data_IF_071781344965
#
_entry.id   IF_071781344965
#
_cell.length_a   1.000
_cell.length_b   1.000
_cell.length_c   1.000
_cell.angle_alpha   90.00
_cell.angle_beta   90.00
_cell.angle_gamma   90.00
#
_symmetry.space_group_name_H-M   'P 1'
#
loop_
_entity.id
_entity.type
_entity.pdbx_description
1 polymer ?
#
# COMPACT_ATOMS: atom_id res chain seq x y z
N UNK A 1 -2.66 -19.76 -1.94
CA UNK A 1 -2.12 -17.99 -1.25
C UNK A 1 -1.56 -17.90 -2.40
N UNK A 2 -1.54 -16.78 -3.05
CA UNK A 2 -1.62 -15.95 -4.15
C UNK A 2 -0.44 -15.31 -3.85
N UNK A 3 0.30 -14.43 -4.32
CA UNK A 3 1.22 -13.21 -4.49
C UNK A 3 0.84 -12.49 -5.23
N UNK A 4 0.29 -11.37 -5.74
CA UNK A 4 0.65 -10.48 -7.24
C UNK A 4 1.00 -9.32 -6.65
N UNK A 5 2.28 -9.05 -7.37
CA UNK A 5 2.62 -7.42 -7.67
C UNK A 5 1.99 -6.38 -8.27
N UNK A 6 0.91 -5.36 -7.69
CA UNK A 6 0.55 -4.82 -8.61
C UNK A 6 1.20 -3.38 -9.30
N UNK A 7 2.63 -3.36 -8.61
CA UNK A 7 3.29 -2.16 -9.06
C UNK A 7 4.65 -2.67 -8.36
N UNK A 8 5.49 -1.89 -9.23
CA UNK A 8 7.08 -2.66 -8.90
C UNK A 8 7.67 -1.52 -9.16
N UNK A 9 7.29 -0.29 -9.05
CA UNK A 9 7.84 1.20 -9.48
C UNK A 9 8.53 1.76 -7.81
N UNK A 10 9.64 2.82 -8.49
CA UNK A 10 10.06 3.52 -7.02
C UNK A 10 8.57 4.48 -6.67
N UNK A 11 9.64 5.47 -5.92
CA UNK A 11 7.95 6.62 -5.83
C UNK A 11 7.57 7.23 -6.97
N UNK A 12 9.20 7.17 -8.19
CA UNK A 12 8.61 8.05 -9.23
C UNK A 12 8.10 7.48 -10.28
N UNK A 13 7.56 6.35 -10.12
CA UNK A 13 7.10 5.38 -11.00
C UNK A 13 8.07 5.06 -12.24
N UNK A 14 7.95 3.93 -12.93
CA UNK A 14 8.83 4.25 -14.36
C UNK A 14 7.23 3.89 -15.67
N UNK A 15 7.74 4.95 -16.62
CA UNK A 15 8.57 6.27 -16.69
C UNK A 15 8.75 7.20 -15.67
N UNK A 16 9.77 8.07 -15.44
CA UNK A 16 9.90 9.31 -14.48
C UNK A 16 9.58 10.45 -15.50
N UNK A 17 8.64 11.37 -14.71
CA UNK A 17 8.10 12.31 -15.31
C UNK A 17 9.15 13.01 -15.95
N UNK A 18 9.59 13.53 -17.18
CA UNK A 18 10.86 14.03 -18.02
C UNK A 18 12.06 13.53 -17.97
N UNK A 19 12.45 12.06 -17.18
CA UNK A 19 13.37 11.17 -17.71
C UNK A 19 13.21 10.76 -18.92
N UNK A 20 14.60 10.95 -19.85
CA UNK A 20 15.16 10.50 -21.01
C UNK A 20 15.66 9.18 -21.13
N UNK A 21 16.33 8.79 -20.00
CA UNK A 21 17.14 7.19 -19.91
C UNK A 21 16.59 6.12 -20.70
N UNK A 22 17.25 5.32 -21.51
CA UNK A 22 16.91 4.15 -21.93
C UNK A 22 15.44 3.53 -21.26
N UNK A 23 15.36 2.78 -20.19
CA UNK A 23 14.33 2.58 -19.65
C UNK A 23 13.48 3.38 -19.68
N UNK A 24 13.53 4.79 -19.20
CA UNK A 24 11.80 5.25 -19.37
C UNK A 24 11.75 5.92 -20.72
N UNK A 25 12.41 6.25 -21.87
CA UNK A 25 12.32 5.87 -23.10
C UNK A 25 12.14 4.61 -23.94
N UNK A 26 11.85 3.59 -23.06
CA UNK A 26 11.56 2.13 -23.44
C UNK A 26 10.29 2.05 -24.44
N UNK A 27 9.67 1.01 -25.46
CA UNK A 27 9.11 0.98 -25.88
C UNK A 27 8.09 -0.22 -24.94
N UNK A 28 9.41 -1.37 -24.62
CA UNK A 28 9.23 -2.29 -23.77
C UNK A 28 7.51 -2.36 -22.63
N UNK A 29 6.55 -2.56 -23.02
CA UNK A 29 5.64 -2.72 -21.56
C UNK A 29 6.47 -3.04 -20.15
N UNK A 30 7.11 -4.30 -20.16
CA UNK A 30 7.92 -4.63 -18.71
C UNK A 30 8.71 -3.77 -18.52
N UNK A 31 9.07 -2.41 -18.98
CA UNK A 31 9.72 -1.26 -18.67
C UNK A 31 8.70 -0.15 -17.91
N UNK A 32 7.48 0.00 -17.96
CA UNK A 32 6.41 0.26 -16.93
C UNK A 32 6.00 -0.08 -15.71
N UNK A 33 6.43 0.57 -14.89
CA UNK A 33 6.43 0.36 -13.95
C UNK A 33 5.23 1.08 -12.78
N UNK A 34 4.19 0.85 -12.46
CA UNK A 34 3.24 1.91 -11.29
C UNK A 34 4.33 1.66 -9.99
N UNK A 35 4.24 2.72 -9.40
CA UNK A 35 4.41 2.62 -7.96
C UNK A 35 3.97 1.38 -7.05
N UNK A 36 4.92 1.06 -5.93
CA UNK A 36 4.79 -0.24 -5.26
C UNK A 36 3.37 -0.25 -4.72
N UNK A 37 2.86 -1.42 -4.81
CA UNK A 37 1.66 -2.43 -4.11
C UNK A 37 1.81 -3.78 -4.33
N UNK A 38 1.10 -4.47 -3.68
CA UNK A 38 0.35 -6.13 -3.46
C UNK A 38 -1.01 -6.58 -2.86
N UNK A 39 -0.77 -7.69 -3.69
CA UNK A 39 -2.58 -8.00 -3.21
C UNK A 39 -2.17 -9.34 -2.63
N UNK A 40 -2.48 -9.78 -1.57
CA UNK A 40 -2.13 -11.16 -1.03
C UNK A 40 -3.78 -11.93 -1.42
N UNK A 41 -3.72 -13.53 -1.92
CA UNK A 41 -5.02 -13.67 -2.03
C UNK A 41 -5.21 -15.01 -1.66
N UNK A 42 -5.66 -15.43 -0.38
CA UNK A 42 -5.96 -16.37 0.54
C UNK A 42 -6.59 -17.72 -0.15
N UNK A 43 -6.01 -18.85 0.48
CA UNK A 43 -6.59 -20.52 -0.30
C UNK A 43 -8.73 -19.93 0.09
N UNK A 44 -9.20 -19.38 1.11
CA UNK A 44 -10.32 -18.89 1.66
C UNK A 44 -10.72 -18.46 0.91
N UNK A 45 -10.56 -17.42 0.05
CA UNK A 45 -10.98 -16.58 -0.52
C UNK A 45 -11.37 -14.93 -0.38
N UNK A 46 -10.05 -14.89 0.96
CA UNK A 46 -9.69 -13.32 1.14
C UNK A 46 -8.78 -12.52 0.36
N UNK A 47 -8.86 -11.64 0.49
CA UNK A 47 -8.08 -10.87 -0.33
C UNK A 47 -7.63 -9.56 0.59
N UNK A 48 -6.59 -9.60 0.89
CA UNK A 48 -5.57 -8.47 1.66
C UNK A 48 -4.62 -7.40 0.55
N UNK A 49 -4.92 -6.33 0.30
CA UNK A 49 -3.87 -5.37 -0.47
C UNK A 49 -2.95 -4.59 0.66
N UNK A 50 -1.79 -4.92 -0.22
CA UNK A 50 -0.66 -3.83 0.81
C UNK A 50 -0.47 -2.66 0.10
N UNK A 51 -0.49 -1.40 0.67
CA UNK A 51 -0.65 -0.04 0.22
C UNK A 51 -1.41 0.46 -0.94
N UNK A 52 -1.65 1.64 -0.92
CA UNK A 52 -2.32 2.35 -1.87
C UNK A 52 -2.08 3.46 -2.51
N UNK A 53 -1.32 3.00 -3.67
CA UNK A 53 -0.18 3.83 -3.99
C UNK A 53 -1.38 4.91 -5.51
N UNK A 54 -1.16 6.02 -6.19
CA UNK A 54 -1.76 7.00 -6.70
C UNK A 54 -2.44 6.17 -8.12
N UNK A 55 -1.83 5.03 -8.58
CA UNK A 55 -2.52 4.21 -9.67
C UNK A 55 -3.03 3.44 -9.00
N UNK A 56 -3.53 3.13 -7.84
CA UNK A 56 -4.36 1.91 -7.01
C UNK A 56 -5.80 1.51 -8.19
N UNK A 57 -6.10 2.52 -8.86
CA UNK A 57 -7.54 1.89 -9.63
C UNK A 57 -7.11 1.37 -10.52
N UNK A 58 -5.95 2.24 -11.47
CA UNK A 58 -5.75 1.10 -12.79
C UNK A 58 -5.09 -0.28 -11.96
N UNK A 59 -4.11 -0.54 -10.83
CA UNK A 59 -3.24 -1.72 -10.79
C UNK A 59 -5.05 -2.62 -10.16
N UNK A 60 -5.96 -2.14 -9.66
CA UNK A 60 -6.87 -3.21 -9.28
C UNK A 60 -8.04 -3.58 -10.52
N UNK A 61 -8.03 -2.52 -11.57
CA UNK A 61 -8.64 -2.72 -12.48
C UNK A 61 -7.89 -3.90 -13.49
N UNK A 62 -6.67 -3.74 -13.97
CA UNK A 62 -5.96 -4.49 -14.34
C UNK A 62 -5.50 -6.35 -13.71
N UNK A 63 -5.58 -6.34 -12.35
CA UNK A 63 -5.63 -7.18 -11.62
C UNK A 63 -7.21 -8.14 -11.80
N UNK A 64 -8.00 -7.59 -12.30
CA UNK A 64 -9.46 -8.03 -12.07
C UNK A 64 -10.11 -8.05 -10.54
N UNK A 65 -9.42 -7.39 -9.78
CA UNK A 65 -10.12 -7.07 -8.36
C UNK A 65 -11.19 -6.53 -8.32
N UNK A 66 -12.31 -7.75 -7.49
CA UNK A 66 -13.41 -6.66 -7.13
C UNK A 66 -14.24 -6.89 -5.89
N UNK A 67 -13.00 -7.36 -4.66
CA UNK A 67 -12.90 -7.65 -3.62
C UNK A 67 -12.00 -7.32 -2.92
N UNK A 68 -12.17 -6.57 -1.47
CA UNK A 68 -10.73 -6.31 -0.55
C UNK A 68 -11.23 -6.62 0.69
N UNK A 69 -10.68 -7.23 1.33
CA UNK A 69 -11.20 -7.51 3.13
C UNK A 69 -10.36 -6.90 3.78
N UNK A 70 -9.26 -6.56 3.41
CA UNK A 70 -8.37 -5.90 4.54
C UNK A 70 -7.28 -4.96 3.58
N UNK A 71 -7.11 -4.36 4.21
CA UNK A 71 -5.91 -3.28 4.02
C UNK A 71 -4.42 -3.28 5.03
N UNK A 72 -3.21 -3.28 4.56
CA UNK A 72 -2.11 -2.88 5.30
C UNK A 72 -1.70 -2.22 4.64
N UNK A 73 -0.99 -1.11 5.63
CA UNK A 73 -0.04 0.24 5.61
C UNK A 73 1.29 -0.04 5.89
N UNK A 74 2.66 0.12 4.90
CA UNK A 74 3.50 0.06 5.20
C UNK A 74 4.32 0.68 5.65
N UNK A 75 3.97 2.29 5.19
CA UNK A 75 4.42 3.36 6.28
C UNK A 75 3.31 4.45 4.95
N UNK A 76 3.21 5.71 5.81
CA UNK A 76 2.42 7.23 5.57
C UNK A 76 3.32 7.85 4.53
N UNK A 77 4.01 7.36 3.54
CA UNK A 77 4.78 8.15 2.32
C UNK A 77 3.60 8.21 1.03
N UNK A 78 3.49 9.15 0.41
CA UNK A 78 2.18 10.07 -0.46
C UNK A 78 2.65 8.50 -1.95
N UNK A 79 3.26 7.89 -2.09
CA UNK A 79 3.49 6.81 -3.07
C UNK A 79 2.53 5.25 -2.80
N UNK A 80 2.80 5.33 -1.51
CA UNK A 80 1.61 3.95 -0.62
C UNK A 80 0.72 4.65 0.21
N UNK A 81 0.10 5.88 -0.07
CA UNK A 81 -1.30 5.89 0.39
C UNK A 81 -2.11 6.95 -0.03
N UNK A 82 -1.66 7.80 -1.08
CA UNK A 82 -2.39 8.44 -2.02
C UNK A 82 -3.94 8.05 -2.93
N UNK A 83 -3.80 6.32 -3.11
CA UNK A 83 -4.97 6.30 -3.59
C UNK A 83 -6.00 5.66 -2.29
N UNK A 84 -5.98 6.08 -1.68
CA UNK A 84 -6.71 5.64 -0.33
C UNK A 84 -8.44 5.79 -0.67
N UNK A 85 -8.52 6.98 -1.39
CA UNK A 85 -9.98 7.17 -1.50
C UNK A 85 -10.53 6.21 -2.86
N UNK A 86 -9.91 5.47 -3.35
CA UNK A 86 -10.35 4.26 -4.23
C UNK A 86 -11.05 3.44 -3.95
N UNK A 87 -10.66 3.20 -2.06
CA UNK A 87 -11.11 2.33 -1.38
C UNK A 87 -12.74 2.31 -1.52
N UNK A 88 -13.43 3.46 -1.37
CA UNK A 88 -14.31 3.80 -1.67
C UNK A 88 -15.34 2.75 -2.28
N UNK A 89 -15.10 2.78 -3.59
CA UNK A 89 -15.99 1.40 -4.18
C UNK A 89 -16.40 -0.06 -3.49
N UNK A 90 -15.28 -0.18 -2.70
CA UNK A 90 -15.43 -1.56 -1.79
C UNK A 90 -16.19 -1.51 -0.49
N UNK A 91 -16.19 -0.48 0.11
CA UNK A 91 -16.65 -0.36 1.51
C UNK A 91 -18.19 0.22 1.11
N UNK A 92 -18.63 0.67 -0.07
CA UNK A 92 -19.88 1.00 -0.47
C UNK A 92 -20.56 -0.98 -1.21
N UNK A 93 -19.51 -1.28 -2.13
CA UNK A 93 -20.30 -2.33 -2.57
C UNK A 93 -20.46 -3.86 -1.55
N UNK A 94 -19.48 -3.61 -0.39
CA UNK A 94 -19.38 -4.59 0.68
C UNK A 94 -20.72 -4.18 1.68
N UNK A 95 -21.01 -3.26 1.49
CA UNK A 95 -22.25 -2.48 2.77
C UNK A 95 -21.41 -2.65 3.93
N UNK A 96 -19.64 -2.38 4.54
CA UNK A 96 -19.21 -2.44 5.51
C UNK A 96 -18.37 -1.69 5.61
N UNK A 97 -17.86 -1.12 6.97
CA UNK A 97 -16.66 -0.15 6.70
C UNK A 97 -15.27 -1.45 6.30
N UNK A 98 -14.09 -1.09 5.58
CA UNK A 98 -13.04 -1.49 5.14
C UNK A 98 -12.05 -1.72 6.27
N UNK A 99 -11.51 -2.74 6.55
CA UNK A 99 -10.50 -2.17 7.74
C UNK A 99 -9.05 -2.08 7.39
N UNK A 100 -8.68 -1.01 7.86
CA UNK A 100 -7.23 -0.82 7.48
C UNK A 100 -6.20 -1.20 8.70
N UNK A 101 -5.28 -1.39 8.33
CA UNK A 101 -4.14 -1.78 9.47
C UNK A 101 -2.68 -1.23 9.28
N UNK A 102 -2.07 -0.48 10.14
CA UNK A 102 -0.70 0.21 9.87
C UNK A 102 -0.55 0.17 11.30
N UNK A 103 1.07 1.03 11.50
CA UNK A 103 1.48 1.77 12.87
C UNK A 103 1.13 2.76 13.10
N UNK A 104 0.62 2.83 14.17
CA UNK A 104 0.14 4.37 14.88
C UNK A 104 0.80 5.68 14.21
N UNK A 105 1.49 5.82 13.91
CA UNK A 105 2.38 7.19 13.35
C UNK A 105 1.41 7.24 12.03
N UNK A 106 1.76 6.11 11.17
CA UNK A 106 0.98 5.56 9.79
C UNK A 106 -0.21 6.43 10.22
N UNK A 107 -1.04 5.98 10.54
CA UNK A 107 -2.67 5.48 10.92
C UNK A 107 -3.15 7.68 11.46
N UNK A 108 -2.09 7.90 12.49
CA UNK A 108 -2.17 9.19 12.50
C UNK A 108 -2.02 10.17 11.97
N UNK A 109 -1.16 10.08 10.88
CA UNK A 109 -1.24 10.75 9.19
C UNK A 109 -2.69 10.62 8.46
N UNK A 110 -2.80 9.58 8.31
CA UNK A 110 -4.18 9.16 7.70
C UNK A 110 -5.86 9.47 7.83
N UNK A 111 -5.18 9.82 9.25
CA UNK A 111 -6.53 10.81 9.95
C UNK A 111 -6.51 11.79 9.90
N UNK A 112 -5.10 12.81 9.89
CA UNK A 112 -5.06 14.24 9.88
C UNK A 112 -5.37 14.50 7.98
N UNK A 113 -4.67 13.69 7.31
CA UNK A 113 -3.88 14.01 5.90
C UNK A 113 -5.46 13.57 5.25
N UNK A 114 -6.55 12.76 5.21
CA UNK A 114 -7.42 12.28 4.83
C UNK A 114 -9.27 12.60 5.88
N UNK A 115 -9.14 13.94 6.42
CA UNK A 115 -9.85 13.86 7.26
C UNK A 115 -11.42 14.38 6.90
N UNK A 116 -11.50 14.11 5.57
CA UNK A 116 -13.29 14.13 4.86
C UNK A 116 -13.65 12.76 5.16
N UNK A 117 -12.54 11.60 4.97
CA UNK A 117 -13.43 10.26 5.69
C UNK A 117 -13.16 10.22 6.89
N UNK A 118 -12.46 10.44 7.80
CA UNK A 118 -12.08 9.58 9.07
C UNK A 118 -12.97 11.14 10.42
N UNK A 119 -12.94 12.07 9.77
CA UNK A 119 -13.87 13.05 11.16
C UNK A 119 -15.13 12.76 10.69
N UNK A 120 -15.86 12.49 11.68
CA UNK A 120 -17.68 12.23 11.33
C UNK A 120 -17.71 13.90 11.61
N UNK A 121 -17.39 14.89 12.08
CA UNK A 121 -17.97 16.29 12.25
C UNK A 121 -18.17 16.46 10.37
N UNK A 122 -17.76 15.75 9.11
CA UNK A 122 -17.72 16.23 8.08
C UNK A 122 -18.73 15.40 7.53
N UNK A 123 -19.84 15.85 6.78
CA UNK A 123 -21.03 15.36 6.21
C UNK A 123 -20.54 14.41 4.96
N UNK A 124 -21.32 13.44 4.68
CA UNK A 124 -21.04 13.33 2.82
C UNK A 124 -22.86 14.08 2.48
N UNK A 125 -22.23 15.00 1.41
CA UNK A 125 -23.44 15.31 0.82
C UNK A 125 -24.09 14.89 0.05
N UNK A 126 -25.20 15.17 -0.39
CA UNK A 126 -26.16 14.39 -1.38
C UNK A 126 -25.80 14.33 -2.87
N UNK A 127 -25.96 13.01 -3.29
CA UNK A 127 -25.67 12.51 -4.42
C UNK A 127 -23.99 12.19 -4.43
N UNK A 128 -23.06 12.08 -3.30
CA UNK A 128 -21.49 11.80 -2.94
C UNK A 128 -21.55 10.38 -2.41
N UNK A 129 -20.47 9.88 -1.81
CA UNK A 129 -20.03 9.16 -1.02
C UNK A 129 -18.54 9.12 -0.41
N UNK A 130 -18.52 8.99 0.45
CA UNK A 130 -16.89 8.84 1.17
C UNK A 130 -16.63 7.14 1.41
N UNK A 131 -15.07 7.06 1.69
CA UNK A 131 -14.63 5.58 2.06
C UNK A 131 -15.24 5.24 3.50
N UNK A 132 -16.11 4.31 3.52
CA UNK A 132 -16.22 3.46 5.13
C UNK A 132 -15.08 2.64 4.99
N UNK A 133 -14.18 3.43 6.38
CA UNK A 133 -12.55 3.05 6.71
C UNK A 133 -12.39 2.96 8.33
N UNK A 134 -12.21 1.54 9.04
CA UNK A 134 -11.92 1.50 10.07
C UNK A 134 -10.13 1.29 10.48
N UNK A 135 -9.74 1.83 11.31
CA UNK A 135 -8.08 2.23 11.78
C UNK A 135 -8.11 1.46 12.67
N UNK A 136 -6.96 0.50 12.73
CA UNK A 136 -6.48 -0.81 13.66
C UNK A 136 -4.84 -0.61 13.66
N UNK A 137 -4.03 -0.82 14.74
CA UNK A 137 -2.89 -0.36 15.09
C UNK A 137 -2.68 -2.04 15.10
N UNK A 138 -1.04 -1.94 14.44
CA UNK A 138 -0.67 -3.03 14.65
C UNK A 138 0.79 -2.75 15.19
N UNK A 139 1.11 -3.20 16.21
CA UNK A 139 2.58 -3.68 16.85
C UNK A 139 3.38 -4.62 16.18
N UNK A 140 4.86 -4.39 15.68
CA UNK A 140 5.56 -5.36 15.47
C UNK A 140 6.05 -6.33 16.05
N UNK A 141 5.91 -7.87 15.86
CA UNK A 141 6.65 -8.92 16.14
C UNK A 141 5.45 -9.66 17.03
N UNK A 142 3.99 -8.77 16.98
CA UNK A 142 3.16 -9.45 17.46
C UNK A 142 2.08 -9.96 16.52
N UNK A 143 1.95 -11.38 16.10
CA UNK A 143 0.74 -12.02 15.14
C UNK A 143 -0.86 -11.46 15.51
N UNK A 144 -1.04 -10.96 14.50
CA UNK A 144 -2.96 -10.75 14.69
C UNK A 144 -3.55 -11.20 13.39
N UNK A 145 -4.93 -11.84 13.62
CA UNK A 145 -5.60 -12.41 13.11
C UNK A 145 -6.46 -11.15 11.94
N UNK A 146 -5.92 -11.26 10.71
CA UNK A 146 -6.29 -10.57 9.55
C UNK A 146 -7.40 -10.79 8.72
N UNK A 147 -8.45 -11.27 8.33
CA UNK A 147 -9.24 -12.11 6.96
C UNK A 147 -9.05 -13.32 7.09
N UNK A 148 -9.17 -13.98 8.56
CA UNK A 148 -9.02 -15.35 8.52
C UNK A 148 -7.22 -15.80 8.54
N UNK A 149 -6.17 -15.28 8.15
CA UNK A 149 -4.79 -14.99 8.25
C UNK A 149 -3.84 -14.80 9.36
N UNK A 150 -3.19 -15.68 10.17
CA UNK A 150 -2.25 -15.06 10.81
C UNK A 150 -1.17 -13.94 10.20
N UNK A 151 -1.19 -12.36 10.37
CA UNK A 151 -0.31 -11.39 9.70
C UNK A 151 0.63 -10.87 10.95
N UNK A 152 1.91 -11.06 10.59
CA UNK A 152 3.07 -10.75 11.33
C UNK A 152 3.60 -9.47 10.99
N UNK A 153 3.68 -7.82 11.39
CA UNK A 153 4.07 -6.94 11.14
C UNK A 153 5.50 -7.24 11.78
N UNK A 154 6.61 -6.85 10.83
CA UNK A 154 7.74 -6.46 11.17
C UNK A 154 8.27 -5.35 10.67
N UNK A 155 9.52 -4.65 11.31
CA UNK A 155 9.98 -3.22 11.96
C UNK A 155 11.35 -3.16 10.94
N UNK A 156 10.87 -2.26 9.83
CA UNK A 156 12.36 -2.20 9.28
C UNK A 156 12.55 -0.45 9.60
N UNK A 157 13.92 -0.44 9.41
CA UNK A 157 14.45 1.25 9.26
C UNK A 157 14.08 1.61 7.26
N UNK A 158 13.65 3.02 7.80
CA UNK A 158 13.62 3.61 6.24
C UNK A 158 13.77 5.31 6.26
N UNK A 159 14.92 5.40 5.71
CA UNK A 159 15.60 7.21 6.17
C UNK A 159 15.69 7.45 7.62
N UNK A 160 14.69 8.39 8.09
CA UNK A 160 14.84 8.92 9.47
C UNK A 160 13.62 8.07 10.16
N UNK A 161 12.84 7.30 9.53
CA UNK A 161 11.56 6.75 9.54
C UNK A 161 11.75 5.33 10.04
N UNK A 162 10.81 4.71 9.96
CA UNK A 162 10.37 3.02 9.80
C UNK A 162 8.99 2.79 8.96
N UNK A 163 9.18 1.42 8.49
CA UNK A 163 8.53 1.06 7.58
C UNK A 163 8.04 -0.55 8.49
N UNK A 164 6.93 -0.74 7.82
CA UNK A 164 6.09 -2.43 8.23
C UNK A 164 6.35 -2.97 7.05
N UNK A 165 6.82 -4.36 7.30
CA UNK A 165 7.11 -5.22 6.26
C UNK A 165 5.69 -6.14 6.94
N UNK A 166 5.80 -7.21 6.10
CA UNK A 166 4.43 -8.31 6.33
C UNK A 166 4.47 -9.40 6.51
N UNK A 167 4.76 -10.00 6.88
CA UNK A 167 4.87 -11.74 7.10
C UNK A 167 3.30 -12.43 7.06
N UNK A 168 2.83 -12.92 5.98
CA UNK A 168 1.38 -13.45 5.66
C UNK A 168 1.04 -15.12 5.38
N UNK A 169 1.22 -15.93 6.52
CA UNK A 169 1.35 -17.49 6.06
C UNK A 169 2.85 -17.48 5.82
N UNK A 170 3.14 -18.12 4.41
CA UNK A 170 4.51 -18.52 4.00
C UNK A 170 5.08 -17.69 3.19
N UNK A 171 4.42 -15.71 2.90
CA UNK A 171 4.88 -14.73 2.31
C UNK A 171 5.42 -14.10 2.85
N UNK A 172 6.74 -13.28 2.84
CA UNK A 172 6.87 -12.30 3.22
C UNK A 172 6.80 -11.22 2.65
N UNK A 173 6.11 -9.98 2.73
CA UNK A 173 6.48 -8.69 2.04
C UNK A 173 6.95 -7.54 2.32
N UNK A 174 8.34 -7.06 2.18
CA UNK A 174 8.86 -6.07 2.55
C UNK A 174 9.31 -5.17 1.28
N UNK A 175 8.87 -3.94 1.86
CA UNK A 175 9.32 -2.53 0.82
C UNK A 175 9.88 -1.43 1.33
N UNK A 176 10.57 -0.42 0.46
CA UNK A 176 11.33 0.57 1.37
C UNK A 176 12.22 0.27 2.22
N UNK A 177 12.61 -0.56 2.54
CA UNK A 177 13.05 -1.01 3.97
C UNK A 177 14.97 -0.73 4.39
N UNK A 178 15.39 -0.48 5.00
CA UNK A 178 17.07 -0.55 4.58
C UNK A 178 17.44 -2.10 5.49
N UNK A 179 18.12 -2.46 4.82
CA UNK A 179 18.67 -3.74 5.78
C UNK A 179 19.71 -3.13 6.43
N UNK A 180 19.42 -3.69 8.10
CA UNK A 180 20.97 -3.21 8.75
C UNK A 180 22.36 -3.92 8.11
N UNK A 181 23.07 -3.72 7.88
CA UNK A 181 24.39 -4.40 7.85
C UNK A 181 24.61 -3.90 6.27
N UNK A 182 23.85 -3.24 5.31
CA UNK A 182 24.21 -2.89 3.89
C UNK A 182 25.08 -1.73 4.56
N UNK A 183 26.61 -2.17 4.42
CA UNK A 183 27.49 -0.86 4.50
C UNK A 183 27.48 -0.01 3.37
N UNK A 184 27.27 1.20 3.33
CA UNK A 184 27.20 2.44 2.64
C UNK A 184 28.58 2.15 2.14
N UNK A 185 28.43 1.78 0.73
CA UNK A 185 29.41 1.83 -0.03
C UNK A 185 29.38 3.33 -0.96
N UNK A 186 30.07 3.97 0.02
CA UNK A 186 30.32 5.60 -0.59
C UNK A 186 30.17 5.53 -2.00
N UNK A 187 29.04 6.11 -2.96
CA UNK A 187 29.34 6.43 -3.86
C UNK A 187 28.06 6.19 -3.99
N UNK A 188 27.69 8.10 -4.67
CA UNK A 188 26.60 9.10 -4.62
C UNK A 188 25.24 7.56 -5.68
N UNK A 189 24.09 7.51 -5.09
CA UNK A 189 23.10 6.56 -5.78
C UNK A 189 22.59 7.94 -6.23
N UNK A 190 22.78 7.76 -7.57
CA UNK A 190 22.15 8.67 -9.13
C UNK A 190 21.14 7.37 -9.07
N UNK A 191 19.56 7.82 -8.25
CA UNK A 191 18.22 7.20 -8.97
C UNK A 191 18.08 6.22 -10.47
N UNK A 192 18.78 5.46 -10.44
CA UNK A 192 18.70 4.88 -12.00
C UNK A 192 17.46 4.48 -12.06
N UNK A 193 16.27 4.81 -12.81
CA UNK A 193 14.94 4.29 -13.64
C UNK A 193 15.48 2.47 -13.93
#
# INVERSE_FOLDING_TARGET
MRLTLLGTGTSFGVPQIGCRCAVCCSGDPRDRRTRTAALVQTGSGATILIDTPPELRLQLLAAGVTRIDAVLYTHEHADHVHGIDDLRVFSVHQGRPLPLYGAEPTLAFLRESYRYIFDPAIPEYAGTSKPRLSLHGLEAGSPVEIAGMPVLALRFEHGQGTVLGFRIGPIAYVTDAKLAGARERAGGWHTAC
#
